data_IF_359106153627
#
_entry.id   IF_359106153627
#
_cell.length_a   1.000
_cell.length_b   1.000
_cell.length_c   1.000
_cell.angle_alpha   90.00
_cell.angle_beta   90.00
_cell.angle_gamma   90.00
#
_symmetry.space_group_name_H-M   'P 1'
#
loop_
_entity.id
_entity.type
_entity.pdbx_description
1 polymer ?
#
# COMPACT_ATOMS: atom_id res chain seq x y z
N UNK A 1 2.59 -4.18 14.78
CA UNK A 1 3.10 -4.85 13.88
C UNK A 1 4.38 -5.72 13.89
N UNK A 2 4.61 -6.78 13.13
CA UNK A 2 5.70 -7.83 13.51
C UNK A 2 6.24 -8.24 12.56
N UNK A 3 7.16 -8.60 12.97
CA UNK A 3 8.49 -8.79 11.43
C UNK A 3 9.02 -10.11 11.61
N UNK A 4 8.94 -11.20 11.25
CA UNK A 4 9.11 -12.46 11.29
C UNK A 4 10.39 -12.96 9.97
N UNK A 5 11.68 -13.08 10.44
CA UNK A 5 12.31 -14.20 9.70
C UNK A 5 12.33 -15.05 9.77
N UNK A 6 12.50 -16.31 8.44
CA UNK A 6 11.95 -17.68 8.04
C UNK A 6 13.02 -18.04 7.82
N UNK A 7 14.03 -17.55 6.80
CA UNK A 7 15.27 -18.76 6.06
C UNK A 7 16.16 -16.74 5.78
N UNK A 8 17.20 -17.38 5.56
CA UNK A 8 18.33 -16.44 5.27
C UNK A 8 19.49 -17.20 4.30
N UNK A 9 19.88 -16.85 3.45
CA UNK A 9 20.84 -17.05 2.38
C UNK A 9 22.26 -15.94 2.22
N UNK A 10 22.57 -16.25 2.44
CA UNK A 10 23.97 -14.51 2.97
C UNK A 10 23.34 -13.39 2.96
N UNK A 11 22.86 -12.74 2.48
CA UNK A 11 22.28 -11.33 2.99
C UNK A 11 20.95 -11.13 2.51
N UNK A 12 20.32 -12.11 1.51
CA UNK A 12 18.92 -12.59 1.37
C UNK A 12 18.20 -12.75 2.61
N UNK A 13 16.88 -12.82 2.81
CA UNK A 13 16.31 -12.88 3.92
C UNK A 13 14.93 -12.85 2.94
N UNK A 14 14.04 -14.59 3.71
CA UNK A 14 12.62 -15.00 3.15
C UNK A 14 12.00 -14.42 4.54
N UNK A 15 10.86 -13.88 5.18
CA UNK A 15 10.01 -13.63 6.00
C UNK A 15 8.36 -13.28 6.25
N UNK A 16 8.12 -12.99 7.06
CA UNK A 16 6.57 -12.37 7.42
C UNK A 16 6.42 -11.33 7.79
N UNK A 17 5.56 -10.48 7.50
CA UNK A 17 5.62 -8.84 7.69
C UNK A 17 3.87 -9.27 7.95
N UNK A 18 3.44 -8.98 9.48
CA UNK A 18 2.27 -9.27 10.20
C UNK A 18 1.47 -7.24 10.41
N UNK A 19 0.89 -7.14 9.73
CA UNK A 19 0.12 -5.50 9.92
C UNK A 19 -0.85 -5.91 10.88
N UNK A 20 -1.65 -4.91 10.76
CA UNK A 20 -3.00 -5.20 11.08
C UNK A 20 -4.16 -5.85 10.20
N UNK A 21 -3.77 -4.93 8.87
CA UNK A 21 -4.90 -5.69 8.21
C UNK A 21 -3.94 -6.76 7.30
N UNK A 22 -3.52 -7.74 6.89
CA UNK A 22 -2.67 -8.29 5.89
C UNK A 22 -1.24 -8.77 6.80
N UNK A 23 -0.95 -10.23 6.38
CA UNK A 23 0.15 -11.07 6.27
C UNK A 23 0.75 -11.03 5.39
N UNK A 24 1.90 -10.68 5.26
CA UNK A 24 2.76 -10.29 3.82
C UNK A 24 3.97 -11.43 3.52
N UNK A 25 4.04 -12.23 2.83
CA UNK A 25 5.46 -12.74 2.45
C UNK A 25 6.10 -12.13 1.98
N UNK A 26 7.63 -11.80 2.39
CA UNK A 26 8.81 -11.09 1.76
C UNK A 26 9.95 -12.15 1.48
N UNK A 27 10.40 -11.50 0.31
CA UNK A 27 10.38 -10.39 0.09
C UNK A 27 9.19 -10.33 -1.53
N UNK A 28 8.67 -8.95 -0.94
CA UNK A 28 7.43 -8.21 -1.57
C UNK A 28 7.49 -7.50 -2.74
N UNK A 29 6.86 -7.27 -4.09
CA UNK A 29 6.65 -5.98 -4.83
C UNK A 29 5.25 -5.53 -4.79
N UNK A 30 5.49 -4.55 -4.42
CA UNK A 30 4.15 -3.54 -4.30
C UNK A 30 3.69 -3.04 -5.29
N UNK A 31 2.52 -3.30 -6.00
CA UNK A 31 1.84 -2.33 -6.19
C UNK A 31 1.20 -1.24 -6.37
N UNK A 32 1.59 -0.01 -7.13
CA UNK A 32 1.53 1.12 -6.95
C UNK A 32 0.22 2.20 -7.47
N UNK A 33 -0.48 2.48 -6.22
CA UNK A 33 -2.13 3.24 -6.46
C UNK A 33 -1.55 4.84 -6.14
N UNK A 34 -1.40 5.53 -7.50
CA UNK A 34 -0.83 6.34 -7.60
C UNK A 34 -2.29 7.99 -7.23
N UNK A 35 -3.60 7.24 -6.94
CA UNK A 35 -5.22 8.14 -6.61
C UNK A 35 -5.92 7.41 -5.92
N UNK A 36 -5.20 6.26 -5.21
CA UNK A 36 -6.19 5.66 -4.13
C UNK A 36 -6.54 4.09 -4.94
N UNK A 37 -6.04 4.46 -6.19
CA UNK A 37 -6.79 3.10 -7.27
C UNK A 37 -5.01 2.99 -7.98
N UNK A 38 -4.69 1.88 -7.95
CA UNK A 38 -3.81 1.08 -8.93
C UNK A 38 -4.25 1.45 -10.53
N UNK A 39 -3.80 2.03 -11.38
CA UNK A 39 -4.12 2.57 -12.56
C UNK A 39 -4.47 1.43 -13.20
N UNK A 40 -6.33 0.87 -13.90
CA UNK A 40 -6.19 -0.05 -14.59
C UNK A 40 -6.41 -1.26 -14.09
N UNK A 41 -6.11 -1.69 -12.86
CA UNK A 41 -6.53 -2.81 -12.28
C UNK A 41 -7.65 -2.87 -10.95
N UNK A 42 -8.37 -3.63 -11.40
CA UNK A 42 -9.49 -4.01 -10.42
C UNK A 42 -9.50 -4.23 -8.89
N UNK A 43 -9.66 -4.04 -7.84
CA UNK A 43 -9.60 -4.49 -6.58
C UNK A 43 -9.38 -6.22 -6.95
N UNK A 44 -10.34 -6.79 -7.40
CA UNK A 44 -10.84 -8.18 -7.40
C UNK A 44 -9.34 -8.64 -8.24
N UNK A 45 -8.97 -8.00 -8.81
CA UNK A 45 -7.55 -8.38 -9.84
C UNK A 45 -6.42 -8.61 -8.41
N UNK A 46 -6.18 -7.43 -7.98
CA UNK A 46 -4.96 -6.97 -6.66
C UNK A 46 -5.68 -7.70 -5.71
N UNK A 47 -6.60 -8.50 -5.27
CA UNK A 47 -6.75 -10.11 -4.16
C UNK A 47 -6.50 -11.19 -5.26
N UNK A 48 -6.33 -11.30 -6.28
CA UNK A 48 -6.56 -12.60 -6.79
C UNK A 48 -4.82 -12.41 -6.95
N UNK A 49 -3.88 -11.39 -7.32
CA UNK A 49 -2.64 -11.51 -7.22
C UNK A 49 -2.34 -11.62 -6.24
N UNK A 50 -2.89 -11.80 -5.13
CA UNK A 50 -2.43 -12.21 -4.12
C UNK A 50 -1.40 -10.72 -2.81
N UNK A 51 -1.76 -9.78 -3.51
CA UNK A 51 -0.93 -8.30 -3.09
C UNK A 51 -1.94 -7.90 -2.04
N UNK A 52 -0.80 -8.34 -0.93
CA UNK A 52 -1.10 -8.08 0.62
C UNK A 52 -1.08 -6.72 0.98
N UNK A 53 -0.01 -6.32 0.28
CA UNK A 53 -0.01 -4.61 0.61
C UNK A 53 0.71 -4.00 -0.80
N UNK A 54 -0.37 -2.63 -1.12
CA UNK A 54 -0.15 -1.87 -1.89
C UNK A 54 0.23 -0.41 -1.52
N UNK A 55 0.99 0.07 -2.54
CA UNK A 55 1.38 1.53 -2.22
C UNK A 55 0.56 2.98 -2.48
N UNK A 56 0.60 3.99 -1.69
CA UNK A 56 -0.69 4.76 -1.92
C UNK A 56 0.59 5.90 -1.80
N UNK A 57 0.34 6.74 -3.10
CA UNK A 57 0.82 8.01 -3.21
C UNK A 57 0.23 9.27 -2.26
N UNK A 58 0.55 9.49 -1.48
CA UNK A 58 -0.18 10.95 -0.52
C UNK A 58 -0.07 12.05 -1.20
N UNK A 59 1.44 12.23 -2.19
CA UNK A 59 0.92 13.41 -3.21
C UNK A 59 -0.32 14.11 -3.56
N UNK A 60 -0.91 12.98 -4.33
CA UNK A 60 -1.97 12.87 -5.04
C UNK A 60 -3.19 12.93 -4.80
N UNK A 61 -3.51 12.15 -3.29
CA UNK A 61 -4.44 12.00 -2.68
C UNK A 61 -4.78 13.28 -1.94
N UNK A 62 -3.75 13.68 -1.39
CA UNK A 62 -3.07 14.91 -0.64
C UNK A 62 -4.11 15.75 -1.81
N UNK A 63 -3.53 16.29 -2.73
CA UNK A 63 -4.27 17.52 -3.82
C UNK A 63 -5.55 17.05 -4.30
N UNK A 64 -6.28 15.96 -4.53
CA UNK A 64 -7.27 15.39 -4.64
C UNK A 64 -7.71 13.75 -4.24
N UNK A 65 -8.52 13.91 -3.45
CA UNK A 65 -9.86 14.82 -3.36
C UNK A 65 -9.31 15.45 -2.11
N UNK A 66 -8.40 15.48 -1.34
CA UNK A 66 -7.68 16.05 0.15
C UNK A 66 -7.94 15.35 1.21
N UNK A 67 -7.13 15.23 1.67
CA UNK A 67 -7.33 14.37 3.30
C UNK A 67 -8.65 14.44 4.33
N UNK A 68 -8.93 15.69 3.82
CA UNK A 68 -9.86 15.97 4.79
C UNK A 68 -11.07 15.30 4.06
N UNK A 69 -11.53 15.00 2.99
CA UNK A 69 -12.29 14.34 2.40
C UNK A 69 -12.07 12.68 2.46
N UNK A 70 -11.13 12.74 2.85
CA UNK A 70 -11.03 11.04 2.55
C UNK A 70 -11.13 10.58 4.16
N UNK A 71 -11.18 11.41 5.21
CA UNK A 71 -11.05 11.59 6.61
C UNK A 71 -12.62 11.39 6.52
N UNK A 72 -13.05 12.30 6.18
CA UNK A 72 -14.90 12.21 6.43
C UNK A 72 -15.37 10.94 5.45
N UNK A 73 -14.98 10.45 4.87
CA UNK A 73 -15.61 9.11 4.12
C UNK A 73 -14.97 7.92 4.95
N UNK A 74 -14.58 8.44 5.71
CA UNK A 74 -13.97 7.10 6.86
C UNK A 74 -12.70 6.57 6.75
N UNK A 75 -11.78 6.97 6.03
CA UNK A 75 -10.01 7.58 5.61
C UNK A 75 -10.09 6.68 4.48
N UNK A 76 -8.92 5.54 4.58
CA UNK A 76 -7.96 5.44 3.17
C UNK A 76 -8.71 4.42 2.74
N UNK A 77 -9.07 3.25 3.55
CA UNK A 77 -9.40 1.93 3.30
C UNK A 77 -10.89 2.06 2.42
N UNK A 78 -11.92 2.63 3.45
CA UNK A 78 -13.26 3.26 3.02
C UNK A 78 -13.52 3.64 1.76
N UNK A 79 -12.37 5.05 1.46
CA UNK A 79 -12.31 5.68 0.74
C UNK A 79 -12.42 4.97 -0.85
N UNK A 80 -11.01 3.74 -0.95
CA UNK A 80 -10.76 3.23 -1.82
C UNK A 80 -11.68 1.71 -2.05
N UNK A 81 -12.20 1.04 -0.86
CA UNK A 81 -12.70 -0.29 -0.92
C UNK A 81 -11.33 -1.26 -0.56
N UNK A 82 -10.45 -0.77 -0.42
CA UNK A 82 -9.18 -1.74 -0.52
C UNK A 82 -9.09 -2.52 0.87
N UNK A 83 -9.13 -3.52 1.39
CA UNK A 83 -9.55 -4.45 2.37
C UNK A 83 -7.81 -4.64 3.09
N UNK A 84 -6.68 -4.41 2.50
CA UNK A 84 -5.62 -5.29 2.51
C UNK A 84 -4.77 -3.84 3.24
N UNK A 85 -3.30 -4.34 3.54
CA UNK A 85 -2.07 -3.01 3.91
C UNK A 85 -2.23 -1.99 2.95
N UNK A 86 -1.60 -0.91 3.22
CA UNK A 86 -1.34 0.23 2.38
C UNK A 86 -0.02 0.80 3.10
N UNK A 87 0.88 1.24 2.39
CA UNK A 87 2.34 1.72 2.47
C UNK A 87 2.11 3.09 2.31
N UNK A 88 1.84 4.25 2.81
CA UNK A 88 2.01 5.33 2.06
C UNK A 88 3.12 6.34 2.08
N UNK A 89 3.32 6.69 0.84
CA UNK A 89 4.88 7.39 0.81
C UNK A 89 4.61 9.14 2.02
N UNK A 90 5.47 9.49 1.29
CA UNK A 90 5.26 11.07 2.38
C UNK A 90 4.95 12.39 1.47
N UNK A 91 4.95 11.92 -0.23
CA UNK A 91 4.67 13.18 -0.58
C UNK A 91 6.20 13.57 -1.11
N UNK A 92 6.87 13.83 -0.85
CA UNK A 92 8.27 14.61 -0.38
C UNK A 92 9.38 14.74 -1.66
N UNK A 93 8.95 13.06 -2.58
CA UNK A 93 9.59 13.02 -3.70
C UNK A 93 9.04 13.70 -5.06
N UNK A 94 7.67 13.89 -5.12
CA UNK A 94 6.58 14.19 -6.14
C UNK A 94 6.87 15.51 -5.67
N UNK A 95 6.83 16.43 -4.94
CA UNK A 95 7.43 18.16 -3.93
C UNK A 95 8.64 18.31 -4.97
N UNK A 96 9.35 17.51 -4.94
CA UNK A 96 10.43 17.91 -5.92
C UNK A 96 10.82 17.46 -7.55
N UNK A 97 9.94 16.38 -7.87
CA UNK A 97 10.04 16.18 -9.05
C UNK A 97 9.01 16.38 -10.39
N UNK A 98 7.51 16.61 -9.82
CA UNK A 98 6.71 17.60 -10.55
C UNK A 98 6.70 19.01 -10.31
#
# INVERSE_FOLDING_TARGET
MKFDIKARSGLARAGTLTTSHSTISTPVFMPVGTRGTVKTVSREELEALGAGLILGNTYHLYLRPGHEVIERLGGLHSFTGWRGSYLTDSGGYQVFSL
#
